data_IF_905268390212
#
_entry.id   IF_905268390212
#
_cell.length_a   1.000
_cell.length_b   1.000
_cell.length_c   1.000
_cell.angle_alpha   90.00
_cell.angle_beta   90.00
_cell.angle_gamma   90.00
#
_symmetry.space_group_name_H-M   'P 1'
#
loop_
_entity.id
_entity.type
_entity.pdbx_description
1 polymer ?
#
# COMPACT_ATOMS: atom_id res chain seq x y z
N UNK A 1 -25.46 17.06 -17.13
CA UNK A 1 -24.40 16.55 -16.54
C UNK A 1 -24.92 15.43 -15.13
N UNK A 2 -24.97 14.19 -15.38
CA UNK A 2 -25.34 13.55 -14.59
C UNK A 2 -24.92 13.54 -12.96
N UNK A 3 -25.32 13.91 -11.94
CA UNK A 3 -24.50 13.93 -10.75
C UNK A 3 -24.24 13.27 -10.17
N UNK A 4 -22.83 12.51 -10.44
CA UNK A 4 -22.16 11.70 -9.98
C UNK A 4 -22.62 11.53 -8.03
N UNK A 5 -23.96 10.63 -7.49
CA UNK A 5 -23.83 10.83 -5.99
C UNK A 5 -22.30 10.25 -5.44
N UNK A 6 -21.96 10.68 -4.82
CA UNK A 6 -20.93 10.66 -4.21
C UNK A 6 -21.49 8.96 -3.06
N UNK A 7 -20.96 8.16 -3.77
CA UNK A 7 -20.84 6.72 -2.61
C UNK A 7 -20.95 7.29 -0.84
N UNK A 8 -21.32 6.57 0.17
CA UNK A 8 -20.95 6.60 0.98
C UNK A 8 -19.78 6.51 1.54
N UNK A 9 -18.78 7.12 2.44
CA UNK A 9 -17.81 6.37 3.07
C UNK A 9 -18.11 4.78 3.79
N UNK A 10 -17.06 4.37 3.90
CA UNK A 10 -16.99 3.25 4.77
C UNK A 10 -16.89 3.62 6.08
N UNK A 11 -17.42 3.19 7.21
CA UNK A 11 -17.65 2.85 8.62
C UNK A 11 -16.69 2.35 8.94
N UNK A 12 -15.51 2.57 10.27
CA UNK A 12 -14.49 1.64 10.73
C UNK A 12 -15.23 0.22 10.87
N UNK A 13 -16.50 -0.17 11.51
CA UNK A 13 -17.58 -1.17 11.97
C UNK A 13 -17.04 -2.18 10.09
N UNK A 14 -17.96 -1.52 9.10
CA UNK A 14 -17.66 -2.14 7.85
C UNK A 14 -16.16 -2.48 7.26
N UNK A 15 -15.11 -1.45 7.45
CA UNK A 15 -13.87 -1.85 7.57
C UNK A 15 -13.55 -3.44 8.28
N UNK A 16 -13.47 -3.47 9.38
CA UNK A 16 -12.91 -4.31 10.11
C UNK A 16 -13.82 -5.54 9.15
N UNK A 17 -15.17 -5.70 9.42
CA UNK A 17 -16.20 -6.92 8.87
C UNK A 17 -15.69 -7.20 7.18
N UNK A 18 -15.63 -6.25 6.88
CA UNK A 18 -14.72 -6.31 4.74
C UNK A 18 -12.96 -7.29 5.45
N UNK A 19 -12.50 -6.56 5.85
CA UNK A 19 -10.87 -7.42 6.52
C UNK A 19 -11.10 -8.94 7.01
N UNK A 20 -11.71 -8.94 7.61
CA UNK A 20 -12.23 -9.99 8.40
C UNK A 20 -12.69 -11.25 7.37
N UNK A 21 -13.70 -10.81 6.79
CA UNK A 21 -13.80 -11.44 5.60
C UNK A 21 -12.94 -11.75 4.58
N UNK A 22 -12.04 -10.94 4.15
CA UNK A 22 -11.22 -11.36 3.24
C UNK A 22 -10.01 -12.09 3.99
N UNK A 23 -9.30 -11.92 5.09
CA UNK A 23 -8.68 -13.27 6.25
C UNK A 23 -9.27 -14.41 5.88
N UNK A 24 -10.60 -14.48 6.18
CA UNK A 24 -11.00 -15.61 6.16
C UNK A 24 -11.20 -16.51 4.98
N UNK A 25 -10.93 -15.84 3.93
CA UNK A 25 -11.37 -15.86 2.55
C UNK A 25 -9.58 -15.91 1.84
N UNK A 26 -8.49 -15.87 2.14
CA UNK A 26 -7.40 -14.79 1.46
C UNK A 26 -6.85 -16.15 0.64
N UNK A 27 -6.48 -17.47 0.73
CA UNK A 27 -6.83 -18.17 -0.15
C UNK A 27 -7.23 -18.14 -1.73
N UNK A 28 -8.54 -17.71 -1.38
CA UNK A 28 -9.24 -17.77 -2.83
C UNK A 28 -9.04 -16.00 -3.17
N UNK A 29 -8.82 -15.18 -2.07
CA UNK A 29 -9.14 -13.55 -2.36
C UNK A 29 -7.43 -12.98 -3.10
N UNK A 30 -6.72 -13.60 -2.34
CA UNK A 30 -5.50 -12.65 -2.12
C UNK A 30 -4.30 -13.89 -3.22
N UNK A 31 -5.25 -15.09 -3.80
CA UNK A 31 -4.78 -16.25 -4.65
C UNK A 31 -3.62 -15.43 -6.40
N UNK A 32 -2.26 -15.54 -6.57
CA UNK A 32 -2.23 -14.83 -7.52
C UNK A 32 -1.80 -15.59 -8.93
N UNK A 33 -2.25 -16.74 -8.86
CA UNK A 33 -2.87 -17.56 -9.87
C UNK A 33 -3.27 -16.93 -11.37
N UNK A 34 -2.64 -17.02 -12.30
CA UNK A 34 -3.21 -16.74 -13.62
C UNK A 34 -4.39 -17.70 -13.46
N UNK A 35 -5.31 -17.73 -13.20
CA UNK A 35 -6.66 -19.03 -13.66
C UNK A 35 -7.91 -18.61 -13.85
N UNK A 36 -8.60 -18.64 -14.98
CA UNK A 36 -9.56 -18.08 -15.60
C UNK A 36 -11.03 -18.59 -14.01
N UNK A 37 -10.54 -19.68 -13.51
CA UNK A 37 -11.32 -20.05 -12.40
C UNK A 37 -11.39 -19.20 -11.00
N UNK A 38 -10.01 -19.31 -10.60
CA UNK A 38 -9.46 -17.99 -9.90
C UNK A 38 -10.56 -16.51 -9.75
N UNK A 39 -10.33 -16.10 -10.84
CA UNK A 39 -10.73 -14.87 -11.21
C UNK A 39 -12.19 -14.95 -11.04
N UNK A 40 -13.20 -16.04 -11.55
CA UNK A 40 -14.55 -16.51 -11.02
C UNK A 40 -14.36 -16.73 -9.48
N UNK A 41 -14.04 -17.49 -8.66
CA UNK A 41 -14.26 -17.58 -7.30
C UNK A 41 -14.11 -16.46 -7.00
N UNK A 42 -12.74 -15.58 -7.21
CA UNK A 42 -12.65 -14.34 -6.45
C UNK A 42 -13.82 -13.47 -6.28
N UNK A 43 -14.33 -13.38 -7.96
CA UNK A 43 -15.87 -12.55 -7.83
C UNK A 43 -16.98 -13.11 -7.02
N UNK A 44 -17.05 -14.17 -7.25
CA UNK A 44 -18.00 -14.87 -6.22
C UNK A 44 -18.04 -14.32 -4.89
N UNK A 45 -16.59 -14.37 -4.39
CA UNK A 45 -16.62 -14.32 -2.63
C UNK A 45 -16.50 -12.69 -2.67
N UNK A 46 -16.29 -11.61 -3.43
CA UNK A 46 -16.92 -10.34 -3.41
C UNK A 46 -18.47 -10.20 -3.77
N UNK A 47 -18.87 -11.17 -4.19
CA UNK A 47 -20.59 -10.90 -4.48
C UNK A 47 -21.31 -11.36 -3.24
N UNK A 48 -20.34 -12.63 -2.45
CA UNK A 48 -21.15 -12.70 -1.41
C UNK A 48 -21.15 -12.02 0.12
N UNK A 49 -19.75 -11.55 -0.19
CA UNK A 49 -19.27 -10.16 1.06
C UNK A 49 -20.55 -9.08 0.59
N UNK A 50 -20.68 -8.51 -0.61
CA UNK A 50 -21.62 -7.75 -1.15
C UNK A 50 -23.10 -7.62 -0.87
N UNK A 51 -23.72 -9.19 -0.84
CA UNK A 51 -25.01 -9.53 -0.29
C UNK A 51 -25.03 -9.72 1.44
N UNK A 52 -23.54 -10.13 1.86
CA UNK A 52 -23.81 -10.17 3.39
C UNK A 52 -24.41 -9.09 3.97
N UNK A 53 -23.50 -7.93 3.33
CA UNK A 53 -23.28 -6.32 4.13
C UNK A 53 -25.01 -5.68 3.51
N UNK A 54 -25.38 -6.11 2.56
CA UNK A 54 -26.88 -5.72 1.88
C UNK A 54 -27.66 -6.58 3.00
N UNK A 55 -27.73 -7.69 3.16
CA UNK A 55 -28.52 -8.15 3.95
C UNK A 55 -28.55 -7.68 5.83
N UNK A 56 -27.52 -7.06 6.17
CA UNK A 56 -27.07 -6.46 7.09
C UNK A 56 -27.93 -4.47 6.69
N UNK A 57 -28.37 -4.59 5.56
CA UNK A 57 -28.73 -2.71 5.26
C UNK A 57 -28.12 -2.24 5.19
N UNK A 58 -26.64 -2.40 4.59
CA UNK A 58 -25.66 -1.76 3.51
C UNK A 58 -25.30 -2.47 2.55
N UNK A 59 -26.18 -1.41 1.59
CA UNK A 59 -26.01 -1.76 -0.13
C UNK A 59 -24.74 -1.62 -0.38
N UNK A 60 -23.85 -2.08 -0.80
CA UNK A 60 -22.53 -1.72 -1.64
C UNK A 60 -21.97 -3.06 -2.95
N UNK A 61 -21.78 -2.42 -3.77
CA UNK A 61 -20.91 -3.37 -4.76
C UNK A 61 -19.61 -3.75 -4.71
N UNK A 62 -19.76 -5.24 -5.30
CA UNK A 62 -18.75 -6.08 -5.13
C UNK A 62 -17.06 -5.13 -5.55
N UNK A 63 -17.47 -4.49 -6.72
CA UNK A 63 -16.72 -3.80 -7.16
C UNK A 63 -16.31 -3.02 -6.13
N UNK A 64 -17.12 -2.03 -5.72
CA UNK A 64 -16.69 -0.89 -4.57
C UNK A 64 -16.20 -1.79 -3.12
N UNK A 65 -16.45 -3.06 -2.82
CA UNK A 65 -15.31 -3.78 -1.73
C UNK A 65 -14.52 -4.04 -2.51
N UNK A 66 -13.93 -4.64 -3.23
CA UNK A 66 -12.84 -4.87 -3.52
C UNK A 66 -11.96 -3.25 -4.18
N UNK A 67 -12.61 -2.72 -4.54
CA UNK A 67 -11.64 -1.19 -4.51
C UNK A 67 -11.36 -0.27 -3.14
N UNK A 68 -12.36 -0.65 -2.63
CA UNK A 68 -11.49 -0.12 -1.17
C UNK A 68 -11.00 -1.09 -0.39
N UNK A 69 -11.08 -2.02 -0.37
CA UNK A 69 -9.89 -2.99 -0.16
C UNK A 69 -8.42 -2.95 -0.12
N UNK A 70 -8.47 -2.60 -1.96
CA UNK A 70 -7.26 -2.42 -2.32
C UNK A 70 -6.54 -1.04 -1.95
N UNK A 71 -7.08 -0.03 -1.76
CA UNK A 71 -6.66 1.13 -1.58
C UNK A 71 -6.42 0.90 -0.30
N UNK A 72 -7.39 0.33 0.70
CA UNK A 72 -6.48 0.08 2.35
C UNK A 72 -5.34 -0.86 2.20
N UNK A 73 -4.99 -1.51 1.25
CA UNK A 73 -3.79 -2.75 1.08
C UNK A 73 -2.80 -1.57 1.16
N UNK A 74 -2.80 -0.60 -0.03
CA UNK A 74 -1.65 0.58 -0.35
C UNK A 74 -1.61 1.20 0.65
N UNK A 75 -2.58 1.82 1.77
CA UNK A 75 -2.39 2.96 2.91
C UNK A 75 -1.62 2.05 4.17
N UNK A 76 -2.32 0.64 4.30
CA UNK A 76 -1.64 0.01 4.98
C UNK A 76 0.24 -0.53 4.55
N UNK A 77 0.30 -0.67 3.48
CA UNK A 77 1.93 -0.83 3.40
C UNK A 77 2.56 0.64 3.36
N UNK A 78 2.12 1.71 3.11
CA UNK A 78 2.54 3.10 3.69
C UNK A 78 2.71 3.30 5.21
N UNK A 79 1.19 2.83 6.32
CA UNK A 79 1.84 2.89 7.27
C UNK A 79 2.69 2.12 8.18
N UNK A 80 2.48 0.61 7.80
CA UNK A 80 3.44 -0.09 8.34
C UNK A 80 5.01 0.15 7.91
N UNK A 81 5.17 0.74 6.43
CA UNK A 81 6.57 0.89 6.01
C UNK A 81 6.94 1.80 7.11
N UNK A 82 6.60 3.10 7.20
CA UNK A 82 6.74 4.39 7.75
C UNK A 82 6.90 3.37 9.52
N UNK A 83 6.36 2.92 10.12
CA UNK A 83 6.20 2.66 11.43
C UNK A 83 7.47 1.91 11.77
N UNK A 84 7.73 0.64 10.45
CA UNK A 84 8.97 -0.27 10.55
C UNK A 84 10.35 1.16 10.88
N UNK A 85 9.89 1.89 9.89
CA UNK A 85 11.34 2.75 9.57
C UNK A 85 11.68 3.12 10.74
N UNK A 86 10.50 4.38 11.00
CA UNK A 86 10.78 4.89 12.79
C UNK A 86 11.64 3.96 13.89
N UNK A 87 11.56 2.61 13.97
CA UNK A 87 12.24 1.78 14.82
C UNK A 87 13.99 2.09 14.63
N UNK A 88 14.27 2.35 13.39
CA UNK A 88 15.76 2.77 12.62
C UNK A 88 16.33 4.25 12.70
N UNK A 89 15.79 5.20 13.27
CA UNK A 89 16.22 6.50 13.14
C UNK A 89 15.66 7.04 13.81
N UNK A 90 16.66 7.39 15.32
CA UNK A 90 15.99 8.54 16.31
C UNK A 90 17.13 10.00 15.62
N UNK A 91 16.10 10.41 15.05
CA UNK A 91 16.14 11.74 14.50
C UNK A 91 15.17 12.42 14.14
N UNK A 92 14.79 13.60 15.06
CA UNK A 92 13.77 14.54 15.51
C UNK A 92 13.15 15.23 14.30
N UNK A 93 11.81 14.40 14.13
CA UNK A 93 11.35 15.47 12.61
C UNK A 93 9.43 15.16 13.29
N UNK A 94 8.23 15.70 12.54
CA UNK A 94 6.99 15.96 13.08
C UNK A 94 6.27 14.55 12.73
N UNK A 95 5.79 13.83 14.27
CA UNK A 95 4.43 13.45 14.20
C UNK A 95 4.15 12.50 13.51
N UNK A 96 4.09 11.14 14.18
CA UNK A 96 2.62 9.95 14.44
C UNK A 96 1.96 9.37 13.19
N UNK A 97 2.91 9.02 12.21
CA UNK A 97 1.50 8.05 11.83
C UNK A 97 1.86 6.38 12.08
N UNK A 98 1.37 5.94 13.06
CA UNK A 98 1.20 5.06 13.69
C UNK A 98 0.43 3.74 13.43
N UNK A 99 0.86 2.85 12.53
CA UNK A 99 0.00 2.01 11.61
C UNK A 99 -0.87 1.25 12.51
N UNK A 100 -2.66 1.31 12.24
CA UNK A 100 -3.68 0.60 12.85
C UNK A 100 -3.53 -1.17 12.78
N UNK A 101 -3.91 -1.43 14.08
CA UNK A 101 -3.99 -2.81 14.35
C UNK A 101 -4.67 -3.27 12.88
N UNK A 102 -5.83 -2.94 12.05
CA UNK A 102 -6.19 -3.22 10.67
C UNK A 102 -4.86 -3.31 9.55
N UNK A 103 -3.93 -2.64 10.02
CA UNK A 103 -3.09 -2.63 8.81
C UNK A 103 -1.87 -3.30 8.91
N UNK A 104 -1.89 -3.50 10.32
CA UNK A 104 -0.66 -4.69 10.48
C UNK A 104 -2.00 -6.36 10.34
N UNK A 105 -3.08 -6.41 10.35
CA UNK A 105 -3.92 -7.48 9.98
C UNK A 105 -4.39 -7.48 8.18
N UNK A 106 -4.06 -6.46 7.63
CA UNK A 106 -4.02 -6.53 6.19
C UNK A 106 -2.63 -6.94 6.09
N UNK A 107 -1.43 -6.65 6.39
CA UNK A 107 0.12 -7.03 5.89
C UNK A 107 0.01 -8.03 6.16
N UNK A 108 -0.61 -9.31 7.67
CA UNK A 108 -0.66 -10.67 7.84
C UNK A 108 -1.70 -11.52 6.66
N UNK A 109 -2.51 -10.47 5.78
CA UNK A 109 -3.33 -11.00 5.24
C UNK A 109 -2.58 -11.59 3.95
N UNK A 110 -1.57 -10.77 2.99
CA UNK A 110 -0.70 -10.76 1.95
C UNK A 110 0.79 -10.27 2.17
N UNK A 111 1.46 -10.88 3.32
CA UNK A 111 2.59 -10.73 3.54
C UNK A 111 4.05 -10.16 1.99
N UNK A 112 3.83 -10.67 1.38
CA UNK A 112 4.63 -10.91 -0.07
C UNK A 112 4.58 -9.14 -0.91
N UNK A 113 3.52 -8.58 -0.98
CA UNK A 113 2.42 -7.19 -1.34
C UNK A 113 3.85 -6.14 -0.08
N UNK A 114 3.97 -6.41 0.84
CA UNK A 114 4.86 -5.96 2.46
C UNK A 114 6.79 -5.73 2.01
N UNK A 115 6.92 -6.52 0.93
CA UNK A 115 8.37 -6.59 0.83
C UNK A 115 8.72 -5.53 0.14
N UNK A 116 9.72 -4.39 0.55
CA UNK A 116 10.70 -3.52 -0.14
C UNK A 116 11.59 -4.39 -1.05
N UNK A 117 11.09 -3.84 -2.04
CA UNK A 117 11.63 -4.30 -3.10
C UNK A 117 12.65 -3.35 -3.56
N UNK A 118 14.31 -3.77 -2.96
CA UNK A 118 15.52 -2.98 -2.42
C UNK A 118 16.48 -3.34 -3.87
N UNK A 119 15.62 -2.57 -4.97
CA UNK A 119 16.16 -1.87 -6.55
C UNK A 119 17.48 -1.79 -5.77
N UNK A 120 18.88 -2.58 -6.31
CA UNK A 120 19.84 -2.15 -5.89
C UNK A 120 20.78 -1.16 -6.38
N UNK A 121 19.97 -0.75 -7.65
CA UNK A 121 20.81 0.28 -9.03
C UNK A 121 20.04 1.78 -8.07
N UNK A 122 19.78 2.29 -7.00
CA UNK A 122 19.34 3.54 -6.33
C UNK A 122 20.75 3.57 -5.68
N UNK A 123 21.84 3.18 -5.35
CA UNK A 123 22.97 3.67 -4.72
C UNK A 123 23.96 4.35 -5.74
N UNK A 124 24.16 5.56 -5.61
CA UNK A 124 25.10 6.55 -5.69
C UNK A 124 25.59 6.90 -7.39
N UNK A 125 24.76 7.54 -7.95
CA UNK A 125 25.33 8.85 -8.87
C UNK A 125 26.22 9.79 -8.19
N UNK A 126 27.60 9.27 -8.73
CA UNK A 126 28.89 10.18 -7.74
C UNK A 126 28.92 11.20 -8.92
N UNK A 127 28.55 12.16 -8.52
CA UNK A 127 29.17 13.82 -9.16
C UNK A 127 30.48 13.77 -9.98
N UNK A 128 30.61 13.76 -10.67
CA UNK A 128 32.21 13.72 -11.69
C UNK A 128 32.41 15.08 -10.87
N UNK A 129 32.89 15.39 -9.87
CA UNK A 129 33.77 16.80 -10.31
C UNK A 129 35.08 16.85 -10.81
N UNK A 130 34.69 17.36 -12.06
CA UNK A 130 35.67 17.86 -12.83
C UNK A 130 36.46 18.71 -11.92
N UNK A 131 38.06 18.86 -12.28
CA UNK A 131 38.82 19.11 -11.62
C UNK A 131 38.91 20.35 -12.75
N UNK A 132 38.64 21.87 -12.27
CA UNK A 132 38.80 23.13 -12.87
C UNK A 132 40.18 23.36 -12.32
N UNK A 133 41.56 23.26 -12.70
CA UNK A 133 42.44 23.54 -12.22
C UNK A 133 42.71 24.90 -11.74
N UNK A 134 42.63 24.92 -10.15
CA UNK A 134 43.57 26.52 -9.51
C UNK A 134 44.66 26.69 -10.06
N UNK A 135 44.90 27.77 -10.97
CA UNK A 135 46.46 28.48 -11.24
C UNK A 135 46.85 29.11 -10.13
N UNK A 136 48.10 28.93 -9.85
CA UNK A 136 49.03 30.29 -9.06
C UNK A 136 50.71 29.93 -9.76
N UNK A 137 51.47 30.97 -9.35
CA UNK A 137 52.15 31.82 -10.56
C UNK A 137 53.85 31.38 -10.49
N UNK A 138 54.09 32.09 -11.16
CA UNK A 138 55.62 32.30 -11.24
C UNK A 138 56.65 32.61 -12.28
N UNK A 139 57.35 33.75 -12.88
CA UNK A 139 58.23 33.80 -13.52
C UNK A 139 59.49 33.56 -13.67
N UNK A 140 60.65 33.67 -14.50
CA UNK A 140 62.00 34.37 -14.39
C UNK A 140 62.13 34.46 -16.20
N UNK A 141 63.42 35.54 -16.71
CA UNK A 141 63.93 36.17 -17.57
C UNK A 141 64.69 35.06 -18.62
N UNK A 142 64.82 35.55 -19.40
CA UNK A 142 66.39 36.01 -19.68
C UNK A 142 66.32 36.87 -21.64
#
# INVERSE_FOLDING_TARGET
MENRKRSENFTEEEKKEIVNYVWENRFIIENKSNNSRMSVNKKKKWEELAKKLCSAGRERKWTELRSAYQRWKVAAKKNVTADKKKGSTLGGGPQEIKASELDYLIKDISPDDFVEDRNHFDSNGVEEISPKETGTPSGCSS
#
